data_IF_961802669445
#
_entry.id   IF_961802669445
#
_cell.length_a   1.000
_cell.length_b   1.000
_cell.length_c   1.000
_cell.angle_alpha   90.00
_cell.angle_beta   90.00
_cell.angle_gamma   90.00
#
_symmetry.space_group_name_H-M   'P 1'
#
loop_
_entity.id
_entity.type
_entity.pdbx_description
1 polymer ?
#
# COMPACT_ATOMS: atom_id res chain seq x y z
N UNK A 1 7.16 -40.94 -7.48
CA UNK A 1 6.25 -40.68 -8.54
C UNK A 1 5.68 -39.43 -8.62
N UNK A 2 5.65 -38.54 -9.35
CA UNK A 2 4.52 -37.43 -9.48
C UNK A 2 2.84 -37.75 -9.57
N UNK A 3 2.60 -37.75 -8.13
CA UNK A 3 0.95 -37.42 -7.99
C UNK A 3 -0.10 -37.07 -8.52
N UNK A 4 -0.88 -36.77 -9.69
CA UNK A 4 -1.73 -35.79 -10.49
C UNK A 4 -2.35 -34.52 -9.98
N UNK A 5 -1.92 -34.94 -8.30
CA UNK A 5 -2.64 -33.90 -7.19
C UNK A 5 -2.11 -33.17 -7.01
N UNK A 6 -0.61 -32.93 -7.50
CA UNK A 6 0.15 -32.11 -7.59
C UNK A 6 0.12 -30.45 -8.53
N UNK A 7 -0.56 -31.01 -9.23
CA UNK A 7 -0.91 -29.75 -10.29
C UNK A 7 -2.04 -29.04 -10.22
N UNK A 8 -1.95 -28.13 -9.92
CA UNK A 8 -3.22 -26.93 -9.36
C UNK A 8 -4.17 -26.59 -10.61
N UNK A 9 -3.19 -25.94 -11.50
CA UNK A 9 -3.92 -24.99 -13.04
C UNK A 9 -3.32 -25.56 -13.91
N UNK A 10 -3.73 -25.04 -15.39
CA UNK A 10 -2.86 -25.01 -16.86
C UNK A 10 -2.36 -23.39 -16.78
N UNK A 11 -1.00 -23.72 -17.38
CA UNK A 11 -0.58 -22.15 -17.98
C UNK A 11 -0.22 -22.83 -19.19
N UNK A 12 -0.22 -21.45 -19.96
CA UNK A 12 -0.47 -21.36 -21.44
C UNK A 12 0.99 -20.75 -22.21
N UNK A 13 1.41 -21.20 -22.89
CA UNK A 13 3.58 -20.43 -23.30
C UNK A 13 2.84 -20.07 -24.91
N UNK A 14 2.45 -18.52 -25.02
CA UNK A 14 2.79 -18.47 -26.10
C UNK A 14 3.53 -17.50 -26.42
N UNK A 15 4.10 -17.34 -27.98
CA UNK A 15 5.19 -16.65 -28.58
C UNK A 15 4.28 -15.71 -29.50
N UNK A 16 4.92 -14.14 -29.65
CA UNK A 16 4.49 -13.46 -30.58
C UNK A 16 5.43 -13.36 -31.76
N UNK A 17 6.70 -14.41 -31.73
CA UNK A 17 8.03 -14.47 -32.58
C UNK A 17 8.86 -13.65 -31.96
N UNK A 18 9.15 -12.68 -31.16
CA UNK A 18 10.21 -12.11 -29.97
C UNK A 18 10.47 -12.41 -29.18
N UNK A 19 8.81 -12.89 -28.39
CA UNK A 19 9.78 -13.00 -26.90
C UNK A 19 8.00 -14.07 -26.92
N UNK A 20 8.45 -15.03 -25.92
CA UNK A 20 8.14 -15.84 -25.79
C UNK A 20 6.96 -15.54 -24.07
N UNK A 21 6.10 -15.90 -23.51
CA UNK A 21 5.40 -15.05 -22.37
C UNK A 21 4.30 -16.50 -21.98
N UNK A 22 4.32 -16.23 -20.75
CA UNK A 22 3.16 -17.17 -19.77
C UNK A 22 1.84 -16.73 -19.62
N UNK A 23 0.65 -17.38 -19.97
CA UNK A 23 -0.43 -17.09 -19.70
C UNK A 23 -1.19 -17.41 -18.65
N UNK A 24 -1.46 -17.35 -17.89
CA UNK A 24 -2.40 -17.91 -16.70
C UNK A 24 -3.76 -17.49 -16.76
N UNK A 25 -4.79 -18.43 -17.84
CA UNK A 25 -5.95 -18.73 -17.84
C UNK A 25 -7.16 -18.60 -16.77
N UNK A 26 -6.69 -18.85 -15.88
CA UNK A 26 -7.50 -18.63 -14.49
C UNK A 26 -7.37 -17.74 -13.43
N UNK A 27 -6.93 -16.56 -14.21
CA UNK A 27 -6.50 -15.25 -13.65
C UNK A 27 -7.49 -14.21 -14.10
N UNK A 28 -8.35 -15.05 -15.43
CA UNK A 28 -8.86 -13.90 -16.15
C UNK A 28 -8.61 -12.18 -17.02
N UNK A 29 -8.49 -11.65 -15.56
CA UNK A 29 -7.97 -10.35 -15.51
C UNK A 29 -6.24 -9.91 -15.30
N UNK A 30 -5.73 -10.98 -15.51
CA UNK A 30 -3.94 -10.42 -15.52
C UNK A 30 -3.37 -9.97 -16.47
N UNK A 31 -2.61 -8.74 -16.27
CA UNK A 31 -1.72 -8.42 -17.36
C UNK A 31 -1.46 -9.57 -18.13
N UNK A 32 -0.99 -9.47 -19.20
CA UNK A 32 -0.37 -10.51 -20.09
C UNK A 32 1.02 -10.70 -20.22
N UNK A 33 1.90 -11.52 -19.54
CA UNK A 33 3.51 -12.02 -19.32
C UNK A 33 3.35 -12.15 -17.86
N UNK A 34 1.79 -11.77 -16.63
CA UNK A 34 2.30 -11.71 -15.32
C UNK A 34 0.87 -13.17 -14.77
N UNK A 35 2.47 -14.26 -14.15
CA UNK A 35 1.75 -15.24 -13.72
C UNK A 35 1.57 -14.56 -11.89
N UNK A 36 0.75 -15.23 -11.28
CA UNK A 36 0.39 -15.26 -9.94
C UNK A 36 1.85 -15.60 -8.98
N UNK A 37 1.96 -14.68 -7.60
CA UNK A 37 3.11 -14.80 -7.17
C UNK A 37 2.82 -16.41 -6.33
N UNK A 38 1.45 -16.44 -5.88
CA UNK A 38 1.19 -17.96 -5.08
C UNK A 38 1.46 -18.71 -6.04
N UNK A 39 1.68 -19.06 -7.22
CA UNK A 39 2.09 -19.83 -8.48
C UNK A 39 4.02 -19.67 -8.51
N UNK A 40 4.49 -19.25 -7.76
CA UNK A 40 5.94 -19.00 -7.58
C UNK A 40 6.84 -20.86 -7.09
N UNK A 41 5.91 -21.76 -7.83
CA UNK A 41 6.41 -22.87 -8.23
C UNK A 41 6.84 -23.09 -9.38
N UNK A 42 7.32 -24.51 -9.33
CA UNK A 42 8.15 -24.93 -10.44
C UNK A 42 6.57 -25.42 -11.72
N UNK A 43 6.78 -24.81 -12.77
CA UNK A 43 5.83 -25.70 -13.95
C UNK A 43 6.18 -26.80 -14.78
N UNK A 44 5.35 -27.49 -14.76
CA UNK A 44 5.62 -28.81 -15.59
C UNK A 44 5.34 -28.62 -17.04
N UNK A 45 6.72 -28.64 -17.99
CA UNK A 45 6.37 -28.44 -19.83
C UNK A 45 6.13 -29.41 -20.31
N UNK A 46 4.79 -29.37 -20.87
CA UNK A 46 4.44 -30.27 -21.88
C UNK A 46 4.99 -29.98 -22.80
N UNK A 47 6.28 -30.22 -23.28
CA UNK A 47 6.61 -30.18 -24.88
C UNK A 47 6.02 -30.86 -25.74
N UNK A 48 5.44 -31.12 -26.62
CA UNK A 48 5.40 -31.64 -27.63
C UNK A 48 5.95 -32.11 -29.18
N UNK A 49 7.24 -30.94 -28.75
CA UNK A 49 8.12 -31.42 -30.20
C UNK A 49 9.23 -32.67 -30.41
N UNK A 50 9.14 -34.07 -28.76
CA UNK A 50 10.09 -34.73 -28.39
C UNK A 50 8.83 -35.62 -28.02
N UNK A 51 8.77 -36.66 -28.91
CA UNK A 51 8.11 -38.16 -28.17
C UNK A 51 8.63 -38.69 -27.06
N UNK A 52 9.67 -38.36 -26.50
CA UNK A 52 10.41 -39.23 -25.80
C UNK A 52 10.34 -37.94 -24.25
N UNK A 53 9.10 -38.34 -23.69
CA UNK A 53 9.22 -38.06 -22.18
C UNK A 53 10.10 -38.50 -21.07
N UNK A 54 11.34 -38.25 -20.77
CA UNK A 54 11.98 -38.82 -19.53
C UNK A 54 11.80 -38.33 -18.64
N UNK A 55 11.07 -38.90 -18.20
CA UNK A 55 10.91 -38.61 -16.82
C UNK A 55 11.54 -37.91 -15.59
N UNK A 56 13.21 -37.73 -15.93
CA UNK A 56 13.66 -37.84 -15.30
C UNK A 56 13.73 -35.90 -14.97
N UNK A 57 13.33 -35.08 -15.08
CA UNK A 57 12.74 -33.94 -14.76
C UNK A 57 13.53 -33.03 -15.34
N UNK A 58 13.78 -33.06 -16.71
CA UNK A 58 14.11 -32.01 -17.79
C UNK A 58 12.77 -30.77 -17.70
N UNK A 59 11.48 -31.82 -17.47
CA UNK A 59 10.52 -31.21 -18.42
C UNK A 59 9.60 -30.35 -16.42
N UNK A 60 10.40 -30.32 -15.80
CA UNK A 60 10.08 -28.86 -14.24
C UNK A 60 10.82 -27.45 -14.69
N UNK A 61 10.44 -26.91 -14.76
CA UNK A 61 11.23 -25.46 -15.08
C UNK A 61 10.44 -24.24 -14.11
N UNK A 62 11.64 -23.55 -13.40
CA UNK A 62 11.32 -22.97 -12.49
C UNK A 62 10.55 -21.89 -13.47
N UNK A 63 9.39 -21.23 -12.73
CA UNK A 63 8.82 -19.89 -13.80
C UNK A 63 9.56 -18.64 -12.90
N UNK A 64 9.54 -17.96 -14.42
CA UNK A 64 10.50 -16.12 -13.83
C UNK A 64 9.11 -15.70 -13.12
N UNK A 65 10.19 -15.35 -11.92
CA UNK A 65 9.35 -14.20 -11.20
C UNK A 65 9.42 -12.57 -11.42
N UNK A 66 10.20 -12.80 -13.07
CA UNK A 66 10.25 -11.59 -13.40
C UNK A 66 8.31 -10.36 -14.09
N UNK A 67 7.83 -9.56 -13.83
CA UNK A 67 7.04 -9.15 -13.98
C UNK A 67 7.15 -8.42 -15.73
N UNK A 68 6.26 -7.89 -16.54
CA UNK A 68 6.52 -7.76 -18.02
C UNK A 68 6.76 -6.39 -17.78
N UNK A 69 6.17 -5.80 -16.57
CA UNK A 69 6.50 -4.37 -16.69
C UNK A 69 6.92 -4.08 -15.04
N UNK A 70 7.53 -2.65 -14.46
CA UNK A 70 8.25 -2.20 -13.58
C UNK A 70 6.88 -2.50 -12.22
N UNK A 71 7.10 -3.08 -11.23
CA UNK A 71 5.77 -2.64 -10.29
C UNK A 71 5.75 -1.42 -9.21
N UNK A 72 4.64 -0.37 -9.49
CA UNK A 72 4.54 0.44 -8.75
C UNK A 72 3.33 0.49 -7.93
N UNK A 73 3.83 1.14 -6.69
CA UNK A 73 2.19 1.56 -6.11
C UNK A 73 2.11 3.11 -5.81
N UNK A 74 1.48 3.64 -5.90
CA UNK A 74 0.83 5.07 -6.06
C UNK A 74 -0.68 5.51 -5.02
N UNK A 75 -0.63 5.85 -3.87
CA UNK A 75 -1.79 5.94 -2.56
C UNK A 75 -1.73 7.46 -2.86
N UNK A 76 -2.89 8.48 -3.09
CA UNK A 76 -2.59 9.79 -2.88
C UNK A 76 -4.08 10.06 -1.82
N UNK A 77 -4.12 10.59 -0.98
CA UNK A 77 -4.90 10.67 0.15
C UNK A 77 -5.40 12.59 0.52
N UNK A 78 -6.54 12.63 0.04
CA UNK A 78 -6.62 14.18 0.63
C UNK A 78 -7.85 14.03 1.42
N UNK A 79 -7.57 14.54 2.37
CA UNK A 79 -8.51 14.54 3.77
C UNK A 79 -8.74 15.99 4.42
N UNK A 80 -9.64 16.24 5.15
CA UNK A 80 -9.71 17.13 6.32
C UNK A 80 -10.18 16.95 7.45
N UNK A 81 -10.07 17.80 8.57
CA UNK A 81 -10.35 17.55 9.87
C UNK A 81 -11.83 18.24 9.91
N UNK A 82 -12.75 18.72 10.13
CA UNK A 82 -13.35 19.56 10.74
C UNK A 82 -13.37 20.08 11.71
N UNK A 83 -13.88 21.15 12.49
CA UNK A 83 -13.83 21.93 13.93
C UNK A 83 -14.67 21.24 14.74
N UNK A 84 -15.16 20.17 14.56
CA UNK A 84 -15.89 19.44 15.67
C UNK A 84 -15.21 18.11 15.09
N UNK A 85 -13.67 17.84 14.62
CA UNK A 85 -13.59 16.63 14.99
C UNK A 85 -13.41 15.31 14.55
N UNK A 86 -14.48 16.02 13.24
CA UNK A 86 -14.77 14.52 12.37
C UNK A 86 -13.36 14.62 11.26
N UNK A 87 -12.87 13.21 10.93
CA UNK A 87 -12.24 13.16 9.81
C UNK A 87 -12.73 12.75 8.73
N UNK A 88 -12.63 13.20 7.53
CA UNK A 88 -12.93 12.71 6.36
C UNK A 88 -12.05 12.63 5.29
N UNK A 89 -11.33 11.53 4.51
CA UNK A 89 -10.47 11.63 3.07
C UNK A 89 -11.58 10.80 2.18
N UNK A 90 -10.57 11.12 0.95
CA UNK A 90 -10.51 10.59 -0.69
C UNK A 90 -9.42 9.71 -0.57
N UNK A 91 -9.11 8.41 -0.74
CA UNK A 91 -8.15 7.64 -0.98
C UNK A 91 -8.06 7.18 -2.25
N UNK A 92 -6.64 7.18 -3.34
CA UNK A 92 -6.99 7.03 -4.60
C UNK A 92 -5.79 6.11 -4.87
N UNK A 93 -5.64 4.37 -5.40
CA UNK A 93 -4.86 3.92 -5.34
C UNK A 93 -4.44 4.00 -7.01
N UNK A 94 -2.85 3.75 -7.49
CA UNK A 94 -2.98 3.07 -9.08
C UNK A 94 -1.89 2.29 -8.30
N UNK A 95 -1.78 0.88 -9.23
CA UNK A 95 -0.89 0.03 -9.04
C UNK A 95 -0.63 -0.65 -10.11
N UNK A 96 0.41 -0.89 -10.03
CA UNK A 96 1.25 -1.90 -11.46
C UNK A 96 1.95 -3.29 -10.31
N UNK A 97 2.15 -4.21 -10.67
CA UNK A 97 2.09 -5.59 -10.41
C UNK A 97 1.71 -6.42 -9.23
N UNK A 98 2.11 -6.66 -8.33
CA UNK A 98 1.51 -8.31 -7.47
C UNK A 98 0.20 -7.47 -6.91
N UNK A 99 0.29 -6.54 -6.57
CA UNK A 99 -0.80 -5.55 -5.61
C UNK A 99 -2.02 -5.25 -6.45
N UNK A 100 -1.79 -5.25 -7.77
CA UNK A 100 -2.62 -4.86 -8.63
C UNK A 100 -3.09 -5.85 -9.09
N UNK A 101 -2.61 -7.32 -9.33
CA UNK A 101 -3.06 -8.39 -10.06
C UNK A 101 -3.96 -8.89 -8.30
N UNK A 102 -3.94 -8.59 -7.24
CA UNK A 102 -4.76 -9.23 -6.20
C UNK A 102 -5.92 -8.26 -6.14
N UNK A 103 -5.64 -6.90 -6.18
CA UNK A 103 -6.80 -6.10 -6.09
C UNK A 103 -7.68 -6.62 -7.29
N UNK A 104 -7.08 -6.30 -8.28
CA UNK A 104 -7.95 -6.56 -9.72
C UNK A 104 -8.72 -7.89 -9.60
N UNK A 105 -8.33 -8.93 -8.85
CA UNK A 105 -8.86 -10.13 -8.87
C UNK A 105 -9.91 -10.02 -7.84
N UNK A 106 -9.96 -9.45 -6.96
CA UNK A 106 -10.71 -9.10 -5.97
C UNK A 106 -11.76 -8.09 -6.27
N UNK A 107 -11.80 -7.27 -6.41
CA UNK A 107 -13.12 -6.31 -7.50
C UNK A 107 -13.83 -6.96 -8.48
N UNK A 108 -12.95 -7.76 -9.48
CA UNK A 108 -13.47 -8.53 -10.69
C UNK A 108 -14.37 -9.75 -10.05
N UNK A 109 -14.43 -10.61 -8.87
CA UNK A 109 -14.79 -11.80 -8.28
C UNK A 109 -16.12 -11.06 -7.57
N UNK A 110 -16.27 -9.95 -7.14
CA UNK A 110 -16.84 -9.46 -6.03
C UNK A 110 -18.19 -8.48 -7.04
N UNK A 111 -18.96 -8.90 -6.42
CA UNK A 111 -20.44 -8.33 -6.94
C UNK A 111 -20.36 -6.54 -7.04
N UNK A 112 -20.80 -5.86 -7.44
CA UNK A 112 -20.42 -4.39 -7.22
C UNK A 112 -21.01 -3.82 -5.92
N UNK A 113 -22.36 -4.26 -5.56
CA UNK A 113 -22.57 -4.09 -4.32
C UNK A 113 -21.98 -4.26 -2.88
N UNK A 114 -21.07 -5.32 -3.01
CA UNK A 114 -20.00 -5.15 -2.41
C UNK A 114 -18.76 -5.22 -2.35
N UNK A 115 -18.21 -4.22 -3.38
CA UNK A 115 -17.10 -3.58 -3.09
C UNK A 115 -16.92 -2.68 -2.40
N UNK A 116 -17.87 -2.26 -1.42
CA UNK A 116 -17.69 -1.64 -0.15
C UNK A 116 -16.75 -2.28 0.84
N UNK A 117 -17.28 -4.06 0.88
CA UNK A 117 -16.60 -4.73 2.11
C UNK A 117 -14.65 -4.61 1.46
N UNK A 118 -14.80 -4.90 0.17
CA UNK A 118 -13.41 -5.43 -0.53
C UNK A 118 -12.61 -3.88 0.32
N UNK A 119 -13.15 -2.58 0.07
CA UNK A 119 -11.96 -1.21 0.48
C UNK A 119 -12.50 -1.40 1.38
N UNK A 120 -13.12 -1.81 2.89
CA UNK A 120 -13.26 -1.62 4.15
C UNK A 120 -11.86 -2.61 4.59
N UNK A 121 -11.85 -3.45 3.86
CA UNK A 121 -10.55 -4.52 4.14
C UNK A 121 -9.53 -3.47 3.72
N UNK A 122 -9.52 -3.10 2.41
CA UNK A 122 -8.32 -2.71 2.14
C UNK A 122 -7.92 -1.25 3.27
N UNK A 123 -8.84 -0.95 3.07
CA UNK A 123 -8.86 0.55 4.40
C UNK A 123 -8.50 0.34 5.78
N UNK A 124 -8.68 -0.84 6.35
CA UNK A 124 -8.53 -1.41 7.50
C UNK A 124 -6.68 -2.58 7.86
N UNK A 125 -6.39 -2.78 6.27
CA UNK A 125 -4.98 -3.06 6.30
C UNK A 125 -3.99 -2.10 6.22
N UNK A 126 -4.39 -0.80 5.54
CA UNK A 126 -4.02 0.26 5.23
C UNK A 126 -3.53 1.08 6.73
N UNK A 127 -4.30 0.51 7.78
CA UNK A 127 -4.13 1.18 9.11
C UNK A 127 -4.80 2.08 9.41
N UNK A 128 -5.70 2.61 8.33
CA UNK A 128 -7.26 3.27 8.32
C UNK A 128 -8.12 3.10 9.23
N UNK A 129 -8.89 3.85 9.85
CA UNK A 129 -10.21 3.38 10.53
C UNK A 129 -11.46 4.71 9.66
N UNK A 130 -12.52 4.31 10.24
CA UNK A 130 -14.04 4.78 9.90
C UNK A 130 -14.52 3.75 8.93
N UNK A 131 -15.62 4.65 8.55
CA UNK A 131 -16.08 3.41 7.53
C UNK A 131 -16.11 4.25 6.06
N UNK A 132 -16.17 3.28 5.21
CA UNK A 132 -15.57 3.40 3.58
C UNK A 132 -16.79 3.89 2.94
N UNK A 133 -17.15 4.79 2.40
CA UNK A 133 -18.17 4.48 1.15
C UNK A 133 -17.64 5.33 -0.36
N UNK A 134 -18.53 5.13 -1.27
CA UNK A 134 -18.37 6.06 -2.78
C UNK A 134 -16.55 5.08 -3.46
N UNK A 135 -17.32 3.90 -3.31
CA UNK A 135 -15.97 2.79 -3.60
C UNK A 135 -16.05 2.83 -5.01
N UNK A 136 -15.15 2.80 -6.36
CA UNK A 136 -14.83 3.28 -7.52
C UNK A 136 -13.42 2.03 -7.69
N UNK A 137 -13.49 1.41 -8.76
CA UNK A 137 -12.41 0.64 -9.37
C UNK A 137 -12.34 0.70 -11.16
N UNK A 138 -11.76 1.04 -12.08
CA UNK A 138 -10.65 0.72 -13.35
C UNK A 138 -11.72 -0.31 -13.35
N UNK A 139 -11.60 -0.51 -14.86
CA UNK A 139 -12.39 -2.08 -15.73
C UNK A 139 -11.27 -3.36 -15.82
N UNK A 140 -11.82 -4.16 -14.64
CA UNK A 140 -10.73 -5.22 -14.49
C UNK A 140 -10.12 -5.98 -15.73
N UNK A 141 -11.29 -5.81 -16.55
CA UNK A 141 -10.20 -6.22 -18.24
C UNK A 141 -9.35 -5.29 -18.44
N UNK A 142 -9.22 -3.89 -18.35
CA UNK A 142 -8.23 -2.96 -18.97
C UNK A 142 -6.76 -3.13 -18.60
N UNK A 143 -6.37 -4.45 -18.87
CA UNK A 143 -4.95 -5.05 -18.64
C UNK A 143 -3.24 -4.18 -18.79
N UNK A 144 -4.02 -3.87 -19.76
CA UNK A 144 -2.77 -3.26 -20.04
C UNK A 144 -2.36 -1.46 -19.40
N UNK A 145 -3.15 -1.07 -18.62
CA UNK A 145 -3.25 0.31 -17.96
C UNK A 145 -3.44 -0.42 -16.40
N UNK A 146 -2.56 0.55 -15.62
CA UNK A 146 -2.61 0.27 -14.10
C UNK A 146 -4.35 0.18 -13.55
N UNK A 147 -4.22 -0.84 -12.37
CA UNK A 147 -5.50 -0.71 -11.59
C UNK A 147 -5.68 0.24 -10.65
N UNK A 148 -6.90 1.03 -10.87
CA UNK A 148 -7.16 2.07 -9.74
C UNK A 148 -8.51 1.62 -8.63
N UNK A 149 -8.47 2.38 -7.65
CA UNK A 149 -9.04 1.79 -6.71
C UNK A 149 -9.11 3.08 -6.10
N UNK A 150 -10.77 3.86 -5.83
CA UNK A 150 -10.83 5.03 -5.09
C UNK A 150 -12.15 5.04 -4.35
N UNK A 151 -11.88 5.31 -2.90
CA UNK A 151 -12.78 5.57 -1.96
C UNK A 151 -12.68 6.41 -1.13
N UNK A 152 -13.50 6.63 -0.23
CA UNK A 152 -14.13 7.79 0.61
C UNK A 152 -14.23 6.75 2.10
N UNK A 153 -13.30 7.86 3.11
CA UNK A 153 -13.40 7.19 4.70
C UNK A 153 -13.54 8.39 5.22
N UNK A 154 -15.31 8.11 6.28
CA UNK A 154 -15.45 9.37 7.36
C UNK A 154 -14.86 8.64 8.80
N UNK A 155 -14.50 9.15 9.64
CA UNK A 155 -14.27 8.65 11.15
C UNK A 155 -14.63 9.67 11.84
N UNK A 156 -16.16 9.71 12.59
CA UNK A 156 -16.73 10.55 13.73
C UNK A 156 -15.64 10.72 14.89
N UNK A 157 -15.32 11.73 15.33
CA UNK A 157 -14.66 11.86 16.40
C UNK A 157 -13.13 11.35 16.92
N UNK A 158 -13.03 11.82 15.41
CA UNK A 158 -11.32 11.60 15.08
C UNK A 158 -10.40 12.23 15.90
N UNK A 159 -10.59 13.84 16.31
CA UNK A 159 -10.07 14.48 17.20
C UNK A 159 -10.78 14.86 18.32
N UNK A 160 -10.42 14.75 19.82
CA UNK A 160 -11.04 15.68 20.42
C UNK A 160 -10.01 16.53 21.07
N UNK A 161 -10.22 17.81 20.42
CA UNK A 161 -10.17 19.16 20.96
C UNK A 161 -9.89 19.27 22.36
N UNK A 162 -10.61 18.71 22.99
CA UNK A 162 -10.42 18.73 25.23
C UNK A 162 -9.01 18.30 25.46
N UNK A 163 -8.06 17.36 24.57
CA UNK A 163 -7.42 16.74 25.57
C UNK A 163 -6.20 17.26 24.50
N UNK A 164 -5.31 18.43 24.77
CA UNK A 164 -4.25 19.11 24.54
C UNK A 164 -2.94 18.25 25.07
N UNK A 165 -1.70 18.49 24.55
CA UNK A 165 -2.12 18.57 22.99
C UNK A 165 -2.37 17.62 22.09
N UNK A 166 -3.42 17.56 21.18
CA UNK A 166 -3.92 16.61 19.75
C UNK A 166 -2.86 16.42 19.17
N UNK A 167 -2.20 14.62 19.08
CA UNK A 167 -1.33 14.30 18.36
C UNK A 167 -2.10 13.13 17.30
N UNK A 168 -1.61 12.98 16.35
CA UNK A 168 -2.26 11.89 15.04
C UNK A 168 -0.76 11.41 14.43
N UNK A 169 -0.38 10.17 13.95
CA UNK A 169 0.11 9.54 12.86
C UNK A 169 -0.28 10.40 11.50
N UNK A 170 0.67 10.48 10.50
CA UNK A 170 0.74 10.52 9.20
C UNK A 170 -0.21 9.57 8.44
N UNK A 171 -1.52 10.29 7.98
CA UNK A 171 -3.11 9.47 7.56
C UNK A 171 -2.71 8.76 6.14
N UNK A 172 -1.46 8.25 6.41
CA UNK A 172 -0.97 7.64 4.90
C UNK A 172 -1.28 5.99 5.10
N UNK A 173 -1.16 5.07 4.18
CA UNK A 173 -1.03 3.85 4.08
C UNK A 173 0.14 3.25 4.83
N UNK A 174 -0.06 1.97 5.74
CA UNK A 174 1.27 1.10 6.74
C UNK A 174 1.73 0.70 5.22
N UNK A 175 3.22 1.08 5.32
CA UNK A 175 3.74 0.23 4.53
C UNK A 175 3.98 -1.01 4.61
N UNK A 176 3.61 -2.27 3.35
CA UNK A 176 3.87 -3.86 3.52
C UNK A 176 5.52 -3.93 3.22
N UNK A 177 6.33 -4.31 5.12
CA UNK A 177 7.33 -4.46 5.10
C UNK A 177 7.81 -6.55 5.35
N UNK A 178 8.22 -6.91 4.37
CA UNK A 178 8.76 -8.48 4.61
C UNK A 178 8.97 -8.74 5.86
N UNK A 179 8.64 -9.82 6.18
CA UNK A 179 9.19 -10.09 7.59
C UNK A 179 10.45 -11.37 7.22
N UNK A 180 11.43 -11.20 8.65
CA UNK A 180 12.36 -11.62 8.73
C UNK A 180 12.19 -13.16 9.24
N UNK A 181 12.75 -14.41 8.29
CA UNK A 181 12.15 -15.71 8.60
C UNK A 181 12.84 -16.11 9.76
N UNK A 182 11.82 -16.74 10.96
CA UNK A 182 12.75 -17.41 12.03
C UNK A 182 14.08 -19.01 11.31
N UNK A 183 14.99 -19.15 12.25
CA UNK A 183 15.62 -20.08 12.12
C UNK A 183 14.85 -21.50 12.12
N UNK A 184 15.21 -22.62 11.16
CA UNK A 184 14.44 -23.70 11.52
C UNK A 184 14.85 -24.49 12.76
N UNK A 185 13.64 -25.08 13.73
CA UNK A 185 14.40 -25.63 14.40
C UNK A 185 15.33 -26.99 14.63
N UNK A 186 15.30 -27.67 13.18
CA UNK A 186 16.18 -28.87 12.43
C UNK A 186 17.50 -28.17 12.48
N UNK A 187 17.58 -27.50 11.66
CA UNK A 187 18.68 -26.84 10.93
C UNK A 187 19.70 -26.21 11.33
N UNK A 188 19.08 -25.50 12.12
CA UNK A 188 19.37 -24.14 12.85
C UNK A 188 19.89 -22.65 11.53
N UNK A 189 19.32 -23.06 10.81
CA UNK A 189 19.46 -22.46 9.63
C UNK A 189 18.42 -21.71 9.46
N UNK A 190 18.47 -19.95 9.23
CA UNK A 190 17.69 -18.96 8.70
C UNK A 190 17.18 -19.30 6.92
N UNK A 191 16.26 -19.32 6.41
CA UNK A 191 16.16 -19.01 4.90
C UNK A 191 16.58 -17.69 4.64
N UNK A 192 16.62 -17.29 2.76
CA UNK A 192 16.94 -16.25 2.97
C UNK A 192 15.60 -15.33 2.89
N UNK A 193 15.82 -14.17 3.37
CA UNK A 193 14.56 -13.06 3.16
C UNK A 193 13.84 -12.49 2.03
N UNK A 194 12.55 -12.60 1.68
CA UNK A 194 11.93 -12.40 0.50
C UNK A 194 11.58 -11.29 0.52
N UNK A 195 11.97 -10.37 -0.41
CA UNK A 195 11.51 -8.84 -0.32
C UNK A 195 10.51 -8.64 -1.25
N UNK A 196 10.25 -9.86 -2.15
CA UNK A 196 9.15 -9.87 -3.13
C UNK A 196 9.35 -9.19 -4.80
N UNK A 197 8.52 -8.63 -5.16
CA UNK A 197 9.19 -8.12 -6.62
C UNK A 197 9.62 -7.25 -6.51
N UNK A 198 10.60 -6.60 -7.07
CA UNK A 198 11.51 -4.84 -7.07
C UNK A 198 9.93 -3.81 -7.17
N UNK A 199 9.70 -2.93 -6.14
CA UNK A 199 8.52 -2.31 -5.76
C UNK A 199 8.71 -1.29 -6.08
N UNK A 200 8.11 -0.33 -6.49
CA UNK A 200 8.43 1.99 -6.39
C UNK A 200 7.39 1.93 -5.58
N UNK A 201 6.76 2.54 -4.36
CA UNK A 201 5.88 2.84 -3.58
C UNK A 201 5.93 3.98 -3.32
N UNK A 202 4.84 5.15 -3.82
CA UNK A 202 4.90 6.51 -3.15
C UNK A 202 3.82 6.69 -2.13
N UNK A 203 3.46 7.37 -1.47
CA UNK A 203 2.33 7.69 -0.68
C UNK A 203 2.26 9.35 -0.23
N UNK A 204 1.15 10.15 -1.22
CA UNK A 204 0.54 11.55 -0.06
C UNK A 204 -0.51 11.85 0.60
N UNK A 205 -0.29 12.96 1.36
CA UNK A 205 -1.42 13.12 2.17
C UNK A 205 -1.05 14.45 1.90
N UNK A 206 -2.67 15.04 1.71
CA UNK A 206 -3.09 16.54 1.85
C UNK A 206 -4.14 16.39 2.79
N UNK A 207 -3.63 17.00 3.82
CA UNK A 207 -4.69 16.81 5.14
C UNK A 207 -5.17 18.86 5.52
N UNK A 208 -6.53 18.87 5.31
CA UNK A 208 -6.97 20.42 5.99
C UNK A 208 -7.44 20.58 7.41
N UNK A 209 -7.00 21.36 7.76
CA UNK A 209 -6.87 21.69 9.04
C UNK A 209 -7.98 22.66 9.60
N UNK A 210 -9.31 22.76 10.25
CA UNK A 210 -9.85 23.86 10.62
C UNK A 210 -9.18 25.31 10.85
N UNK A 211 -10.05 26.14 10.58
CA UNK A 211 -9.32 27.54 10.86
C UNK A 211 -8.64 27.62 12.64
N UNK A 212 -8.24 28.44 12.70
CA UNK A 212 -7.33 28.43 13.60
C UNK A 212 -6.35 27.31 14.75
N UNK A 213 -6.55 26.31 13.64
CA UNK A 213 -5.41 25.02 14.17
C UNK A 213 -4.18 25.53 13.20
N UNK A 214 -3.07 25.03 13.79
CA UNK A 214 -1.97 24.65 13.20
C UNK A 214 -1.07 23.52 13.62
N UNK A 215 -0.32 22.80 12.63
CA UNK A 215 0.30 21.47 13.19
C UNK A 215 1.30 21.83 13.19
N UNK A 216 2.11 20.99 13.73
CA UNK A 216 3.80 21.01 14.40
C UNK A 216 4.21 19.56 13.08
N UNK A 217 4.70 19.33 12.07
CA UNK A 217 5.17 18.12 11.54
C UNK A 217 6.46 17.53 12.62
N UNK A 218 6.57 16.44 12.23
CA UNK A 218 7.49 15.55 12.60
C UNK A 218 8.79 15.68 11.54
N UNK A 219 9.54 15.13 12.14
CA UNK A 219 11.27 15.13 11.37
C UNK A 219 11.26 14.13 10.10
N UNK A 220 11.07 14.32 9.24
CA UNK A 220 11.28 13.16 8.06
C UNK A 220 13.16 12.93 7.81
N UNK A 221 12.94 11.31 7.60
CA UNK A 221 14.06 10.93 7.28
C UNK A 221 14.64 10.32 6.13
N UNK A 222 16.13 9.61 5.69
CA UNK A 222 15.97 8.74 4.21
C UNK A 222 17.09 7.91 5.37
N UNK A 223 16.99 6.69 4.64
CA UNK A 223 18.02 5.58 4.21
C UNK A 223 17.80 5.17 3.35
N UNK A 224 19.01 4.62 2.65
CA UNK A 224 19.55 3.84 1.72
C UNK A 224 20.22 2.43 1.74
N UNK A 225 19.99 1.63 1.26
CA UNK A 225 20.72 -0.03 0.99
C UNK A 225 20.79 -0.04 -0.20
N UNK A 226 21.88 -0.60 -0.50
CA UNK A 226 21.99 -1.84 -1.61
C UNK A 226 20.80 -2.36 -2.23
N UNK A 227 19.59 -2.76 -1.42
CA UNK A 227 18.66 -3.37 -1.34
C UNK A 227 17.34 -2.80 -1.53
N UNK A 228 16.98 -2.00 -0.89
CA UNK A 228 16.02 -0.62 -0.74
C UNK A 228 16.62 0.80 -0.13
N UNK A 229 15.31 1.94 -0.88
CA UNK A 229 15.50 3.23 -0.11
C UNK A 229 14.35 3.28 0.48
N UNK A 230 14.35 4.06 1.68
CA UNK A 230 13.39 4.57 2.21
C UNK A 230 13.31 6.12 2.23
N UNK A 231 12.50 7.59 2.27
CA UNK A 231 12.69 8.73 2.59
C UNK A 231 11.39 8.87 2.72
N UNK A 232 11.38 9.75 3.75
CA UNK A 232 10.15 10.55 3.99
C UNK A 232 10.01 12.29 4.18
N UNK A 233 8.84 12.88 3.82
CA UNK A 233 8.97 14.46 4.11
C UNK A 233 7.32 14.51 4.53
N UNK A 234 7.56 15.68 5.78
CA UNK A 234 6.32 16.01 6.63
C UNK A 234 6.23 17.83 6.50
N UNK A 235 5.20 18.26 6.30
CA UNK A 235 5.14 19.84 6.49
C UNK A 235 3.98 20.28 6.93
N UNK A 236 3.93 21.65 7.66
CA UNK A 236 2.60 22.03 7.71
C UNK A 236 3.02 23.59 7.44
N UNK A 237 1.76 23.92 7.11
CA UNK A 237 1.81 25.62 6.51
C UNK A 237 0.59 26.04 6.68
N UNK A 238 0.15 26.84 7.39
CA UNK A 238 -1.28 27.52 7.60
C UNK A 238 -1.71 26.29 8.03
N UNK A 239 -2.86 26.15 7.50
CA UNK A 239 -4.08 24.83 8.10
C UNK A 239 -4.15 23.97 7.05
N UNK A 240 -2.55 23.46 6.21
CA UNK A 240 -2.28 22.61 5.32
C UNK A 240 -1.24 21.90 5.61
N UNK A 241 -1.53 20.50 5.97
CA UNK A 241 -0.45 19.44 6.50
C UNK A 241 -0.09 18.57 5.24
N UNK A 242 0.93 18.37 5.14
CA UNK A 242 1.30 17.38 3.94
C UNK A 242 2.42 16.62 4.84
N UNK A 243 1.77 15.08 3.92
CA UNK A 243 3.03 13.95 4.17
C UNK A 243 3.32 13.34 3.23
N UNK A 244 4.92 12.70 2.87
CA UNK A 244 5.05 11.98 1.46
C UNK A 244 5.98 10.99 1.88
N UNK A 245 5.79 9.62 1.56
CA UNK A 245 6.67 8.78 1.65
C UNK A 245 7.29 7.90 0.75
N UNK A 246 8.48 7.55 0.27
CA UNK A 246 8.77 6.92 -0.65
C UNK A 246 9.40 5.45 -0.45
N UNK A 247 9.30 4.25 -1.01
CA UNK A 247 9.57 3.36 -0.24
C UNK A 247 10.15 2.30 -1.98
N UNK A 248 11.38 2.41 -1.75
CA UNK A 248 11.67 1.52 -3.17
C UNK A 248 12.10 -0.03 -2.52
N UNK A 249 12.32 -1.27 -3.47
CA UNK A 249 12.64 -2.28 -3.30
C UNK A 249 13.57 -2.66 -4.79
N UNK A 250 14.59 -3.17 -4.42
CA UNK A 250 15.85 -3.09 -5.92
C UNK A 250 15.52 -4.31 -5.79
N UNK A 251 16.10 -5.71 -4.76
CA UNK A 251 16.09 -6.64 -4.60
C UNK A 251 15.16 -7.59 -4.56
N UNK A 252 15.12 -8.84 -4.97
CA UNK A 252 13.84 -9.77 -4.74
C UNK A 252 13.74 -10.60 -3.14
N UNK A 253 15.17 -10.50 -3.19
CA UNK A 253 16.00 -12.10 -1.70
C UNK A 253 17.19 -10.67 -1.10
N UNK A 254 17.07 -11.42 -0.02
CA UNK A 254 18.53 -11.26 1.11
C UNK A 254 18.66 -12.71 1.51
N UNK A 255 20.56 -12.91 1.13
CA UNK A 255 21.11 -13.48 2.06
C UNK A 255 20.43 -13.62 3.49
N UNK A 256 20.75 -14.96 4.68
CA UNK A 256 20.19 -14.71 5.77
C UNK A 256 20.86 -14.16 6.87
N UNK A 257 22.58 -13.63 6.67
CA UNK A 257 23.39 -13.35 6.98
C UNK A 257 22.94 -11.59 7.28
N UNK A 258 21.97 -10.97 6.52
CA UNK A 258 21.48 -9.92 5.79
C UNK A 258 20.48 -9.40 7.11
N UNK A 259 19.84 -10.55 7.87
CA UNK A 259 18.59 -10.44 9.08
C UNK A 259 19.14 -8.89 10.00
N UNK A 260 20.09 -8.96 10.37
CA UNK A 260 19.96 -7.59 11.23
C UNK A 260 20.06 -6.34 10.42
N UNK A 261 20.67 -6.08 9.47
CA UNK A 261 20.97 -4.91 8.53
C UNK A 261 18.99 -5.12 7.82
N UNK A 262 18.97 -5.32 7.83
CA UNK A 262 17.07 -5.73 7.18
C UNK A 262 16.56 -5.38 8.15
N UNK A 263 16.44 -6.08 9.63
CA UNK A 263 16.09 -5.74 10.80
C UNK A 263 15.74 -4.01 11.17
N UNK A 264 17.10 -3.74 10.80
CA UNK A 264 17.53 -2.13 11.55
C UNK A 264 16.34 -1.20 10.35
N UNK A 265 16.70 -1.57 9.15
CA UNK A 265 16.41 -0.74 8.02
C UNK A 265 14.51 -1.05 8.10
N UNK A 266 14.03 -2.10 8.30
CA UNK A 266 12.49 -2.24 8.89
C UNK A 266 12.20 -1.10 10.08
N UNK A 267 13.28 -1.62 11.27
CA UNK A 267 12.86 -0.82 12.45
C UNK A 267 12.71 0.80 12.19
N UNK A 268 13.86 1.16 11.07
CA UNK A 268 13.83 2.51 11.08
C UNK A 268 12.45 3.27 9.84
N UNK A 269 12.28 2.44 9.15
CA UNK A 269 10.87 2.75 8.60
C UNK A 269 9.44 2.64 9.66
N UNK A 270 9.35 1.87 10.44
CA UNK A 270 7.98 1.63 11.51
C UNK A 270 8.01 3.05 12.57
N UNK A 271 9.75 3.42 12.63
CA UNK A 271 10.01 4.43 13.79
C UNK A 271 9.00 5.59 13.21
N UNK A 272 9.89 6.02 11.77
CA UNK A 272 8.90 6.91 11.10
C UNK A 272 7.68 7.25 11.00
N UNK A 273 7.53 5.45 10.53
CA UNK A 273 5.57 5.89 10.02
C UNK A 273 4.97 5.90 12.02
N UNK A 274 5.69 6.23 13.05
CA UNK A 274 5.18 6.10 14.39
C UNK A 274 4.86 7.25 14.98
N UNK A 275 5.61 8.19 13.89
CA UNK A 275 5.87 9.59 14.16
C UNK A 275 4.50 10.34 14.00
N UNK A 276 3.81 11.22 15.47
CA UNK A 276 2.80 12.06 15.06
C UNK A 276 3.26 13.47 15.04
N UNK A 277 2.31 14.45 14.13
CA UNK A 277 1.50 15.51 13.93
C UNK A 277 1.27 16.16 15.28
N UNK A 278 1.86 17.12 15.50
CA UNK A 278 0.69 17.57 17.05
C UNK A 278 0.00 18.71 16.65
N UNK A 279 -1.29 18.80 16.95
CA UNK A 279 -1.80 20.35 16.92
C UNK A 279 -1.93 20.93 17.48
N UNK A 280 -1.91 22.27 17.60
CA UNK A 280 -1.83 23.40 18.44
C UNK A 280 -2.94 24.17 17.97
N UNK A 281 -4.17 25.10 18.63
CA UNK A 281 -5.00 25.98 18.16
C UNK A 281 -4.51 26.73 19.01
N UNK A 282 -4.80 28.05 18.18
CA UNK A 282 -4.38 29.15 18.32
C UNK A 282 -5.91 29.94 18.75
N UNK A 283 -6.06 30.33 20.44
CA UNK A 283 -7.25 31.23 20.68
C UNK A 283 -7.06 32.26 19.47
N UNK A 284 -8.68 32.09 18.97
CA UNK A 284 -9.04 33.76 18.14
C UNK A 284 -8.94 34.79 19.45
N UNK A 285 -8.73 35.53 19.13
CA UNK A 285 -9.02 36.35 20.34
C UNK A 285 -10.22 37.17 20.19
N UNK A 286 -10.83 37.36 21.22
CA UNK A 286 -12.49 37.44 21.46
C UNK A 286 -12.51 39.05 20.77
N UNK A 287 -13.70 39.62 20.18
CA UNK A 287 -13.40 40.84 19.67
C UNK A 287 -14.25 41.60 21.36
N UNK A 288 -13.18 41.97 20.94
CA UNK A 288 -13.80 43.33 22.77
C UNK A 288 -15.24 43.61 22.45
N UNK A 289 -15.83 43.40 23.25
CA UNK A 289 -17.11 43.83 23.71
C UNK A 289 -17.53 45.25 23.34
N UNK A 290 -17.80 45.47 22.65
CA UNK A 290 -18.57 47.57 22.28
C UNK A 290 -18.79 47.88 23.45
N UNK A 291 -18.55 48.91 23.65
CA UNK A 291 -19.12 50.05 25.18
C UNK A 291 -20.26 50.21 25.16
N UNK A 292 -20.75 49.39 25.91
CA UNK A 292 -22.11 49.81 26.23
C UNK A 292 -22.16 51.26 26.55
N UNK A 293 -23.48 51.97 25.63
CA UNK A 293 -24.04 53.04 25.63
C UNK A 293 -24.64 53.49 26.86
N UNK A 294 -24.20 54.58 27.61
CA UNK A 294 -24.39 54.87 29.18
C UNK A 294 -25.85 56.04 28.30
N UNK A 295 -27.17 55.06 29.15
CA UNK A 295 -28.52 56.10 28.74
C UNK A 295 -28.27 57.19 29.58
N UNK A 296 -28.52 58.53 28.70
CA UNK A 296 -28.25 59.81 29.39
C UNK A 296 -29.69 59.75 29.16
N UNK A 297 -30.60 59.83 30.53
CA UNK A 297 -31.67 60.70 30.64
C UNK A 297 -31.65 61.91 30.67
N UNK A 298 -32.57 62.90 30.41
CA UNK A 298 -32.71 64.18 30.03
C UNK A 298 -34.15 64.47 30.80
N UNK A 299 -34.13 65.55 31.87
CA UNK A 299 -35.18 66.14 32.02
C UNK A 299 -35.95 66.80 31.53
#
# INVERSE_FOLDING_TARGET
MPQPSVFNHLLVSVSDGKIRFLLDPSLEVAPFGMISPASKQCSFVLARESFVMDSRGHEWQPLSPRLPFPASQHVNVDASIAGDGKFTAKIRYRLRGDNELLLRLAFHRTPKEKWKDVAQLLSLSDGFRGQVSNVTASDPYATHEPFTVEYKISQPDFVDWKKEPVRFPALLPQLGLPDVPAPSPATKSAPPIELGTPLDVETRLTLRLPAGTAARPPFGTGIERDYASYSSKYSAAANLVTAYRHLKFILRELPAARAADYAAFVHAVQNDEAQTFTLERRETPTPAAKPSSAKTAAR
#
